data_IF_205159974069
#
_entry.id   IF_205159974069
#
_cell.length_a   1.000
_cell.length_b   1.000
_cell.length_c   1.000
_cell.angle_alpha   90.00
_cell.angle_beta   90.00
_cell.angle_gamma   90.00
#
_symmetry.space_group_name_H-M   'P 1'
#
loop_
_entity.id
_entity.type
_entity.pdbx_description
1 polymer ?
#
# COMPACT_ATOMS: atom_id res chain seq x y z
N UNK A 1 21.51 12.18 2.93
CA UNK A 1 22.08 13.45 1.75
C UNK A 1 20.59 13.74 0.88
N UNK A 2 20.22 15.12 1.13
CA UNK A 2 18.87 15.95 0.24
C UNK A 2 19.81 15.57 -1.15
N UNK A 3 18.97 14.72 -2.34
CA UNK A 3 19.16 13.87 -3.55
C UNK A 3 19.90 15.18 -4.64
N UNK A 4 20.73 15.40 -5.01
CA UNK A 4 21.32 15.92 -6.52
C UNK A 4 21.73 17.52 -6.35
N UNK A 5 21.08 17.98 -5.22
CA UNK A 5 21.23 19.89 -4.51
C UNK A 5 22.00 19.57 -4.11
N UNK A 6 22.79 21.43 -5.20
CA UNK A 6 24.15 21.90 -4.57
C UNK A 6 23.74 22.95 -2.86
N UNK A 7 24.86 22.65 -2.54
CA UNK A 7 24.20 23.55 -1.29
C UNK A 7 23.67 24.73 -1.55
N UNK A 8 24.39 25.87 -2.13
CA UNK A 8 23.65 27.02 -2.49
C UNK A 8 22.01 27.10 -2.84
N UNK A 9 21.33 26.29 -3.90
CA UNK A 9 19.89 25.91 -3.94
C UNK A 9 19.36 25.43 -2.52
N UNK A 10 19.67 24.67 -1.65
CA UNK A 10 19.10 23.51 -0.84
C UNK A 10 18.69 24.84 0.34
N UNK A 11 19.88 25.74 0.28
CA UNK A 11 19.77 26.83 1.60
C UNK A 11 18.62 27.94 1.59
N UNK A 12 18.33 27.96 -0.06
CA UNK A 12 17.20 29.11 -0.29
C UNK A 12 15.56 28.54 0.14
N UNK A 13 15.73 27.24 0.22
CA UNK A 13 14.22 26.50 0.72
C UNK A 13 13.85 27.14 2.39
N UNK A 14 14.93 27.22 2.99
CA UNK A 14 14.66 27.69 4.53
C UNK A 14 14.05 26.52 5.07
N UNK A 15 13.33 26.01 4.97
CA UNK A 15 12.35 24.65 5.44
C UNK A 15 12.74 23.24 4.91
N UNK A 16 13.48 22.42 5.60
CA UNK A 16 14.13 21.10 4.76
C UNK A 16 12.81 20.02 5.88
N UNK A 17 11.46 19.28 5.43
CA UNK A 17 10.82 18.43 5.82
C UNK A 17 11.37 17.11 5.13
N UNK A 18 11.45 16.23 6.22
CA UNK A 18 11.83 15.01 5.32
C UNK A 18 10.56 14.12 5.71
N UNK A 19 10.25 13.49 4.35
CA UNK A 19 9.14 12.61 3.92
C UNK A 19 9.37 11.22 4.93
N UNK A 20 8.50 10.75 5.40
CA UNK A 20 8.52 9.36 6.44
C UNK A 20 7.54 8.59 5.60
N UNK A 21 8.09 7.41 5.82
CA UNK A 21 7.66 6.26 5.73
C UNK A 21 6.09 6.36 6.08
N UNK A 22 4.83 6.13 5.56
CA UNK A 22 3.84 5.60 6.37
C UNK A 22 3.96 5.02 7.10
N UNK A 23 3.09 4.36 8.21
CA UNK A 23 2.77 3.61 8.97
C UNK A 23 1.80 1.98 8.70
N UNK A 24 1.87 0.98 9.05
CA UNK A 24 1.20 -0.26 8.31
C UNK A 24 -0.01 0.16 8.93
N UNK A 25 -0.45 1.09 9.75
CA UNK A 25 -1.81 1.03 9.78
C UNK A 25 -2.37 2.34 9.02
N UNK A 26 -1.54 3.26 8.97
CA UNK A 26 -1.96 4.31 7.92
C UNK A 26 -2.29 3.87 6.52
N UNK A 27 -1.70 2.83 6.07
CA UNK A 27 -1.55 2.06 5.00
C UNK A 27 -3.17 1.22 5.17
N UNK A 28 -3.39 0.99 5.91
CA UNK A 28 -4.33 0.11 5.62
C UNK A 28 -5.58 0.79 5.58
N UNK A 29 -5.87 1.84 6.13
CA UNK A 29 -6.71 3.26 6.05
C UNK A 29 -6.73 3.16 4.61
N UNK A 30 -5.84 3.51 3.91
CA UNK A 30 -5.57 3.80 2.37
C UNK A 30 -5.69 2.75 1.35
N UNK A 31 -5.65 1.29 2.13
CA UNK A 31 -6.11 0.47 1.02
C UNK A 31 -8.10 0.43 1.55
N UNK A 32 -8.16 0.41 2.70
CA UNK A 32 -9.50 -0.05 2.89
C UNK A 32 -10.19 1.53 1.93
N UNK A 33 -10.19 2.26 2.08
CA UNK A 33 -10.78 3.61 1.38
C UNK A 33 -10.56 3.60 0.01
N UNK A 34 -9.22 2.77 -0.51
CA UNK A 34 -8.84 2.30 -2.27
C UNK A 34 -10.20 1.43 -2.75
N UNK A 35 -9.80 0.48 -1.91
CA UNK A 35 -10.86 -1.17 -2.34
C UNK A 35 -12.88 -0.39 -2.14
N UNK A 36 -12.90 0.68 -1.37
CA UNK A 36 -14.15 1.03 -1.36
C UNK A 36 -14.22 2.13 -2.46
N UNK A 37 -13.18 2.75 -2.89
CA UNK A 37 -13.26 3.61 -4.45
C UNK A 37 -13.47 2.54 -5.69
N UNK A 38 -12.80 1.17 -5.24
CA UNK A 38 -13.02 0.58 -6.69
C UNK A 38 -13.80 -0.58 -6.26
N UNK A 39 -15.19 -0.49 -5.39
CA UNK A 39 -16.22 -0.97 -5.40
C UNK A 39 -15.84 -2.48 -4.59
N UNK A 40 -15.05 -2.84 -4.26
CA UNK A 40 -14.50 -4.38 -3.56
C UNK A 40 -14.67 -4.33 -2.37
N UNK A 41 -15.44 -5.70 -1.88
CA UNK A 41 -15.37 -5.83 -0.62
C UNK A 41 -14.12 -6.48 0.12
N UNK A 42 -13.79 -5.61 1.64
CA UNK A 42 -12.60 -6.14 2.29
C UNK A 42 -12.76 -5.81 3.62
N UNK A 43 -12.24 -7.23 4.15
CA UNK A 43 -12.10 -7.03 5.78
C UNK A 43 -11.04 -6.33 5.99
N UNK A 44 -11.11 -6.09 7.20
CA UNK A 44 -10.07 -4.78 8.33
C UNK A 44 -8.39 -6.22 8.18
N UNK A 45 -9.04 -7.27 8.35
CA UNK A 45 -7.48 -8.00 7.91
C UNK A 45 -6.87 -8.05 6.49
N UNK A 46 -7.55 -8.08 5.74
CA UNK A 46 -7.09 -8.49 4.29
C UNK A 46 -6.57 -6.88 3.83
N UNK A 47 -7.29 -5.89 4.52
CA UNK A 47 -6.10 -4.60 4.54
C UNK A 47 -4.87 -4.30 5.30
N UNK A 48 -5.06 -4.95 6.34
CA UNK A 48 -3.64 -4.97 6.82
C UNK A 48 -2.68 -6.09 6.31
N UNK A 49 -2.97 -6.91 6.05
CA UNK A 49 -2.37 -7.63 5.13
C UNK A 49 -1.19 -7.31 4.23
N UNK A 50 -2.46 -6.54 2.94
CA UNK A 50 -1.56 -5.54 2.04
C UNK A 50 -0.64 -4.55 2.03
N UNK A 51 -1.22 -3.67 3.56
CA UNK A 51 -0.42 -3.30 4.01
C UNK A 51 1.02 -3.10 4.39
N UNK A 52 1.10 -4.17 4.81
CA UNK A 52 2.25 -5.30 5.67
C UNK A 52 3.63 -5.09 4.45
N UNK A 53 2.92 -5.36 3.49
CA UNK A 53 3.61 -6.02 2.69
C UNK A 53 3.88 -4.85 1.23
N UNK A 54 3.53 -3.67 1.85
CA UNK A 54 3.69 -2.57 0.95
C UNK A 54 4.74 -1.73 0.95
N UNK A 55 5.74 -2.03 2.28
CA UNK A 55 7.02 -1.05 2.67
C UNK A 55 7.07 0.16 2.51
N UNK A 56 5.77 0.68 3.43
CA UNK A 56 5.99 2.13 4.02
C UNK A 56 4.93 3.36 2.95
N UNK A 57 4.77 2.41 1.58
CA UNK A 57 4.77 3.34 0.02
C UNK A 57 3.23 3.34 -0.29
N UNK A 58 2.20 4.01 0.09
CA UNK A 58 0.92 3.96 -0.81
C UNK A 58 0.50 3.52 -1.73
N UNK A 59 1.64 4.19 -3.12
CA UNK A 59 1.31 3.50 -4.37
C UNK A 59 1.93 2.13 -4.42
N UNK A 60 2.88 1.96 -3.76
CA UNK A 60 3.02 0.17 -3.84
C UNK A 60 1.54 -0.37 -3.38
N UNK A 61 1.32 -0.17 -1.83
CA UNK A 61 -0.20 -0.52 -1.60
C UNK A 61 -1.93 -0.14 -2.20
N UNK A 62 -1.94 0.36 -3.37
CA UNK A 62 -2.89 0.23 -4.38
C UNK A 62 -2.50 -0.46 -5.34
N UNK A 63 -1.24 -0.97 -5.68
CA UNK A 63 -1.36 -1.30 -7.14
C UNK A 63 -1.15 -3.48 -6.15
N UNK A 64 -0.69 -3.65 -5.13
CA UNK A 64 -1.21 -4.51 -4.39
C UNK A 64 -2.59 -4.90 -4.45
N UNK A 65 -3.14 -3.88 -4.26
CA UNK A 65 -4.49 -3.93 -4.05
C UNK A 65 -5.12 -4.15 -5.49
N UNK A 66 -5.10 -3.88 -6.41
CA UNK A 66 -5.66 -4.07 -7.47
C UNK A 66 -5.31 -5.81 -8.23
N UNK A 67 -3.95 -6.27 -7.69
CA UNK A 67 -3.68 -7.37 -7.94
C UNK A 67 -4.19 -8.73 -7.15
N UNK A 68 -4.52 -8.43 -5.83
CA UNK A 68 -5.35 -8.68 -4.90
C UNK A 68 -6.81 -8.89 -5.13
N UNK A 69 -7.31 -7.72 -5.45
CA UNK A 69 -8.60 -7.80 -6.23
C UNK A 69 -8.95 -8.40 -7.56
N UNK A 70 -7.82 -8.73 -8.34
CA UNK A 70 -8.38 -9.55 -9.77
C UNK A 70 -8.29 -11.19 -9.16
N UNK A 71 -7.60 -11.28 -8.15
CA UNK A 71 -6.76 -12.76 -7.88
C UNK A 71 -8.59 -13.12 -6.90
N UNK A 72 -9.22 -12.62 -6.20
CA UNK A 72 -10.13 -12.52 -5.33
C UNK A 72 -11.67 -12.73 -6.28
N UNK A 73 -11.31 -11.98 -7.75
CA UNK A 73 -12.14 -12.16 -8.56
C UNK A 73 -12.31 -13.98 -9.60
N UNK A 74 -11.45 -14.35 -9.79
CA UNK A 74 -10.81 -15.66 -10.41
C UNK A 74 -10.76 -16.46 -9.40
N UNK A 75 -10.44 -16.68 -8.11
CA UNK A 75 -10.15 -17.65 -7.03
C UNK A 75 -11.12 -17.78 -5.63
N UNK A 76 -11.79 -16.48 -5.38
CA UNK A 76 -12.53 -16.44 -4.67
C UNK A 76 -14.25 -16.03 -4.94
N UNK A 77 -14.65 -15.34 -4.01
CA UNK A 77 -16.07 -14.30 -3.74
C UNK A 77 -16.31 -13.13 -4.72
N UNK A 78 -15.10 -12.48 -4.71
CA UNK A 78 -14.36 -11.05 -5.32
C UNK A 78 -14.55 -10.41 -3.43
N UNK A 79 -14.50 -10.86 -2.66
CA UNK A 79 -13.94 -10.22 -1.44
C UNK A 79 -13.06 -10.73 -0.92
N UNK A 80 -12.09 -9.15 -0.41
CA UNK A 80 -11.09 -9.54 0.41
C UNK A 80 -10.79 -9.75 1.77
N UNK A 81 -10.67 -11.06 2.31
CA UNK A 81 -9.85 -11.33 3.14
C UNK A 81 -8.35 -11.28 3.88
N UNK A 82 -8.39 -11.53 5.78
CA UNK A 82 -6.66 -11.62 5.45
C UNK A 82 -5.99 -12.79 4.84
N UNK A 83 -6.73 -14.09 5.20
CA UNK A 83 -6.66 -15.53 4.57
C UNK A 83 -6.20 -14.94 2.68
N UNK A 84 -7.13 -14.56 1.91
CA UNK A 84 -6.92 -14.74 0.44
C UNK A 84 -6.03 -13.30 0.19
N UNK A 85 -5.73 -12.35 0.77
CA UNK A 85 -4.88 -11.47 0.28
C UNK A 85 -3.25 -12.05 0.72
N UNK A 86 -3.20 -13.04 2.09
CA UNK A 86 -2.07 -13.63 2.62
C UNK A 86 -1.20 -14.65 1.48
N UNK A 87 -2.61 -15.31 0.63
CA UNK A 87 -2.41 -16.41 -0.67
C UNK A 87 -2.10 -15.70 -1.66
N UNK A 88 -2.89 -14.52 -2.07
CA UNK A 88 -2.80 -13.89 -3.48
C UNK A 88 -1.06 -13.29 -3.20
N UNK A 89 -0.80 -12.77 -2.18
CA UNK A 89 0.57 -12.08 -2.33
C UNK A 89 1.82 -13.21 -2.10
N UNK A 90 1.85 -14.28 -1.33
CA UNK A 90 2.57 -15.31 -1.31
C UNK A 90 2.82 -16.08 -3.06
N UNK A 91 1.74 -16.22 -3.59
CA UNK A 91 1.80 -16.54 -5.15
C UNK A 91 2.79 -15.31 -5.84
N UNK A 92 2.34 -14.00 -5.64
CA UNK A 92 3.18 -13.14 -6.23
C UNK A 92 4.77 -13.26 -5.70
N UNK A 93 4.96 -13.27 -5.05
CA UNK A 93 6.97 -13.42 -4.21
C UNK A 93 6.55 -12.17 -3.80
N UNK A 94 5.66 -11.84 -3.27
CA UNK A 94 5.73 -10.71 -1.99
C UNK A 94 5.97 -10.49 -0.86
N UNK A 95 6.76 -10.29 -0.27
CA UNK A 95 7.24 -10.09 1.38
C UNK A 95 6.97 -8.92 2.00
#
# INVERSE_FOLDING_TARGET
RAGLLTSPLRDRFGIVHRLEFYTTSELSLIVSRSARILGVEMSPDGAHEIARRSRGTPRIANRLLRRVRDFAEVIGDGRITGELAGRALEMLNVD
#
